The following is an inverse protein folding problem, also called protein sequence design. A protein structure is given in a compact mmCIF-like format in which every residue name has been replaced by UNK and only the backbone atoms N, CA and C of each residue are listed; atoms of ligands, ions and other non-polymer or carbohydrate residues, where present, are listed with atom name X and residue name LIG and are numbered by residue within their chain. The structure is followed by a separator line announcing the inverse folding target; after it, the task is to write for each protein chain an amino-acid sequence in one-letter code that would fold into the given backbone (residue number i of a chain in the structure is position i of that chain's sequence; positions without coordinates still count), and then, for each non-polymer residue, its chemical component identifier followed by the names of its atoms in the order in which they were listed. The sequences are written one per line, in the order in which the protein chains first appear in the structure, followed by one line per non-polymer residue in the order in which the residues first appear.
data_IF_433312844354
#
_entry.id   IF_433312844354
#
_cell.length_a   1.000
_cell.length_b   1.000
_cell.length_c   1.000
_cell.angle_alpha   90.00
_cell.angle_beta   90.00
_cell.angle_gamma   90.00
#
_symmetry.space_group_name_H-M   'P 1'
#
loop_
_entity.id
_entity.type
_entity.pdbx_description
1 polymer ?
#
# COMPACT_ATOMS: atom_id res chain seq x y z
N UNK A 1 -0.26 -14.29 -19.16
CA UNK A 1 -0.21 -13.75 -17.98
C UNK A 1 -1.02 -14.59 -17.16
N UNK A 2 -0.83 -14.33 -15.79
CA UNK A 2 -1.31 -14.97 -14.63
C UNK A 2 -1.70 -14.05 -13.59
N UNK A 3 -2.80 -14.28 -12.87
CA UNK A 3 -2.95 -13.65 -11.91
C UNK A 3 -2.45 -14.46 -10.51
N UNK A 4 -2.02 -13.61 -9.31
CA UNK A 4 -2.43 -14.25 -8.41
C UNK A 4 -3.56 -14.25 -7.25
N UNK A 5 -4.83 -15.24 -6.94
CA UNK A 5 -5.58 -15.20 -6.44
C UNK A 5 -5.43 -16.26 -5.09
N UNK A 6 -5.47 -15.63 -4.12
CA UNK A 6 -5.42 -16.59 -3.03
C UNK A 6 -4.24 -17.50 -2.54
N UNK A 7 -3.14 -16.68 -2.76
CA UNK A 7 -1.93 -17.12 -2.84
C UNK A 7 -1.53 -17.91 -4.21
N UNK A 8 -1.98 -18.41 -5.24
CA UNK A 8 -2.07 -19.03 -6.00
C UNK A 8 -1.87 -18.23 -7.28
N UNK A 9 -1.08 -18.97 -8.27
CA UNK A 9 -0.87 -18.28 -9.58
C UNK A 9 -1.76 -19.06 -10.70
N UNK A 10 -2.78 -18.38 -11.18
CA UNK A 10 -3.56 -19.04 -12.43
C UNK A 10 -3.35 -18.46 -13.80
N UNK A 11 -2.83 -18.80 -14.34
CA UNK A 11 -2.87 -18.59 -16.10
C UNK A 11 -4.41 -18.11 -16.95
N UNK A 12 -4.18 -16.95 -16.87
CA UNK A 12 -5.23 -16.20 -17.27
C UNK A 12 -5.56 -15.88 -19.11
N UNK A 13 -4.37 -15.38 -19.62
CA UNK A 13 -4.22 -15.52 -20.82
C UNK A 13 -2.81 -15.78 -21.32
N UNK A 14 -2.62 -16.37 -22.32
CA UNK A 14 -1.57 -16.63 -23.42
C UNK A 14 -1.60 -15.53 -24.22
N UNK A 15 -0.40 -14.64 -24.33
CA UNK A 15 0.05 -13.87 -25.13
C UNK A 15 1.52 -14.43 -26.54
N UNK A 16 1.04 -14.44 -27.61
CA UNK A 16 2.69 -14.98 -28.56
C UNK A 16 3.34 -13.58 -27.99
N UNK A 17 4.66 -14.00 -29.11
CA UNK A 17 5.72 -12.95 -29.02
C UNK A 17 5.56 -11.10 -29.10
N UNK A 18 4.33 -11.31 -30.35
CA UNK A 18 4.37 -10.49 -30.66
C UNK A 18 3.29 -9.41 -29.88
N UNK A 19 2.52 -10.22 -29.68
CA UNK A 19 1.66 -9.35 -28.50
C UNK A 19 1.67 -8.90 -27.74
N UNK A 20 3.06 -9.67 -27.29
CA UNK A 20 3.59 -9.16 -25.79
C UNK A 20 4.40 -8.05 -26.03
N UNK A 21 5.26 -7.88 -26.71
CA UNK A 21 6.26 -6.91 -26.88
C UNK A 21 5.17 -5.17 -27.31
N UNK A 22 3.82 -5.50 -27.99
CA UNK A 22 2.95 -4.14 -28.20
C UNK A 22 2.18 -3.89 -26.59
N UNK A 23 2.06 -4.81 -25.74
CA UNK A 23 1.65 -4.59 -24.83
C UNK A 23 2.30 -4.16 -23.88
N UNK A 24 3.62 -4.64 -23.15
CA UNK A 24 4.40 -4.24 -22.49
C UNK A 24 5.61 -2.62 -23.15
N UNK A 25 5.14 -2.34 -23.95
CA UNK A 25 5.37 -0.77 -24.75
C UNK A 25 4.36 -0.42 -23.62
N UNK A 26 2.74 -0.62 -24.47
CA UNK A 26 1.78 0.17 -23.79
C UNK A 26 1.83 0.40 -21.69
N UNK A 27 2.60 -0.85 -21.16
CA UNK A 27 2.51 -1.11 -19.85
C UNK A 27 3.78 0.45 -19.38
N UNK A 28 4.74 -0.13 -19.97
CA UNK A 28 6.23 1.05 -20.05
C UNK A 28 5.72 2.57 -20.15
N UNK A 29 4.55 2.93 -21.31
CA UNK A 29 4.10 4.01 -21.59
C UNK A 29 3.31 4.63 -20.41
N UNK A 30 2.41 4.10 -19.80
CA UNK A 30 1.41 4.34 -19.34
C UNK A 30 2.13 4.66 -17.72
N UNK A 31 3.16 3.51 -17.17
CA UNK A 31 3.56 3.86 -16.29
C UNK A 31 5.11 4.62 -15.95
N UNK A 32 4.90 5.46 -16.85
CA UNK A 32 6.04 6.68 -17.41
C UNK A 32 7.70 5.27 -16.76
N UNK A 33 7.63 4.18 -17.27
CA UNK A 33 8.82 3.83 -17.49
C UNK A 33 9.29 4.06 -18.80
N UNK A 34 10.64 4.08 -19.05
CA UNK A 34 11.79 4.18 -20.58
C UNK A 34 11.40 2.92 -20.97
N UNK A 35 11.13 2.80 -22.14
CA UNK A 35 10.51 1.99 -23.44
C UNK A 35 11.76 1.32 -23.89
N UNK A 36 12.86 1.88 -23.73
CA UNK A 36 14.33 1.97 -24.72
C UNK A 36 15.03 1.08 -24.12
N UNK A 37 15.16 1.28 -22.38
CA UNK A 37 15.91 0.89 -21.72
C UNK A 37 14.99 -0.88 -21.37
N UNK A 38 16.23 -1.63 -21.65
CA UNK A 38 15.36 -3.08 -21.19
C UNK A 38 16.28 -4.15 -20.75
N UNK A 39 17.58 -3.38 -20.15
CA UNK A 39 18.62 -4.25 -18.94
C UNK A 39 18.41 -4.19 -18.02
N UNK A 40 17.75 -3.05 -17.43
CA UNK A 40 17.34 -2.73 -15.79
C UNK A 40 16.38 -3.22 -15.61
N UNK A 41 16.50 -3.53 -14.31
CA UNK A 41 14.99 -3.35 -13.97
C UNK A 41 14.65 -1.77 -13.61
N UNK A 42 13.25 -1.66 -13.81
CA UNK A 42 12.85 -0.33 -13.72
C UNK A 42 11.14 -0.54 -13.18
N UNK A 43 11.01 0.56 -12.20
CA UNK A 43 9.63 1.00 -11.48
C UNK A 43 8.85 1.85 -12.08
N UNK A 44 8.13 1.55 -11.98
CA UNK A 44 6.62 2.98 -12.33
C UNK A 44 5.25 2.65 -11.68
N UNK A 45 4.38 3.38 -12.14
CA UNK A 45 2.90 3.53 -11.72
C UNK A 45 1.87 4.03 -12.16
N UNK A 46 0.67 3.35 -12.46
CA UNK A 46 -0.32 3.79 -13.45
C UNK A 46 -1.53 4.00 -12.50
N UNK A 47 -2.37 4.93 -12.32
CA UNK A 47 -3.43 5.28 -11.78
C UNK A 47 -4.39 5.24 -12.88
N UNK A 48 -5.39 4.64 -12.89
CA UNK A 48 -6.83 4.68 -13.48
C UNK A 48 -8.20 4.60 -13.22
N UNK A 49 -9.00 4.62 -13.47
CA UNK A 49 -10.45 4.69 -13.73
C UNK A 49 -10.86 3.74 -13.83
N UNK A 50 -11.73 2.74 -12.98
CA UNK A 50 -13.38 1.55 -13.32
C UNK A 50 -14.27 1.30 -12.92
N UNK A 51 -15.73 1.43 -13.34
CA UNK A 51 -16.46 1.16 -12.62
C UNK A 51 -16.58 2.76 -11.41
N UNK A 52 -16.52 3.89 -11.58
CA UNK A 52 -16.33 5.02 -10.52
C UNK A 52 -15.29 4.43 -9.32
N UNK A 53 -14.05 3.42 -9.24
CA UNK A 53 -13.38 3.90 -8.72
C UNK A 53 -12.01 3.82 -9.11
N UNK A 54 -11.47 4.48 -8.43
CA UNK A 54 -10.11 4.42 -8.75
C UNK A 54 -8.62 3.51 -8.23
N UNK A 55 -7.49 3.03 -8.87
CA UNK A 55 -7.27 1.94 -8.67
C UNK A 55 -5.57 2.26 -8.88
N UNK A 56 -4.93 2.35 -7.97
CA UNK A 56 -3.53 2.59 -8.57
C UNK A 56 -2.80 1.01 -8.55
N UNK A 57 -1.65 0.93 -9.94
CA UNK A 57 -1.14 -0.27 -10.31
C UNK A 57 -0.01 0.19 -9.56
N UNK A 58 1.15 -0.45 -9.23
CA UNK A 58 2.38 -0.76 -9.07
C UNK A 58 3.07 -1.30 -10.31
N UNK A 59 4.33 -1.01 -11.22
CA UNK A 59 4.14 -1.74 -12.28
C UNK A 59 6.12 -2.04 -12.07
N UNK A 60 6.30 -3.06 -12.26
CA UNK A 60 7.73 -3.73 -12.21
C UNK A 60 8.68 -4.21 -13.59
N UNK A 61 9.05 -4.04 -13.84
CA UNK A 61 10.05 -4.88 -15.08
C UNK A 61 11.47 -5.15 -14.73
N UNK A 62 11.58 -6.30 -15.19
CA UNK A 62 12.90 -6.84 -14.70
C UNK A 62 13.20 -7.34 -16.10
N UNK A 63 14.62 -7.47 -16.76
CA UNK A 63 15.59 -8.26 -17.63
C UNK A 63 15.21 -9.41 -17.50
N UNK A 64 15.12 -11.13 -18.44
CA UNK A 64 15.31 -12.17 -17.76
C UNK A 64 15.90 -12.56 -18.85
N UNK A 65 16.48 -13.95 -19.22
CA UNK A 65 16.84 -14.46 -20.32
C UNK A 65 15.93 -14.96 -21.50
N UNK A 66 14.65 -14.60 -21.10
CA UNK A 66 14.02 -14.77 -22.22
C UNK A 66 13.23 -13.47 -22.62
N UNK A 67 13.40 -12.39 -21.99
CA UNK A 67 12.86 -10.87 -22.49
C UNK A 67 12.72 -10.29 -21.15
N UNK A 68 11.62 -9.66 -21.25
CA UNK A 68 11.53 -8.72 -19.95
C UNK A 68 10.52 -9.78 -19.05
N UNK A 69 10.41 -9.45 -18.08
CA UNK A 69 9.00 -9.88 -17.10
C UNK A 69 8.78 -8.41 -16.40
N UNK A 70 7.32 -8.38 -16.50
CA UNK A 70 6.44 -7.61 -15.87
C UNK A 70 5.95 -8.20 -14.30
N UNK A 71 5.70 -7.31 -13.90
CA UNK A 71 4.60 -7.58 -12.50
C UNK A 71 3.95 -6.62 -12.40
N UNK A 72 2.81 -6.63 -12.70
CA UNK A 72 1.72 -5.37 -11.54
C UNK A 72 1.14 -5.84 -10.34
N UNK A 73 0.79 -5.02 -9.26
CA UNK A 73 0.26 -5.02 -8.50
C UNK A 73 -0.92 -4.11 -8.35
N UNK A 74 -2.11 -4.88 -8.24
CA UNK A 74 -3.13 -3.79 -7.99
C UNK A 74 -3.37 -3.20 -6.58
N UNK A 75 -3.30 -2.06 -6.28
CA UNK A 75 -3.71 -1.66 -4.98
C UNK A 75 -5.20 -1.37 -5.20
N UNK A 76 -5.90 -1.40 -4.58
CA UNK A 76 -7.19 -0.95 -4.24
C UNK A 76 -7.15 0.68 -3.72
N UNK A 77 -7.70 1.64 -4.59
CA UNK A 77 -8.09 2.95 -3.92
C UNK A 77 -8.67 2.92 -2.72
N UNK A 78 -8.90 4.43 -2.28
CA UNK A 78 -9.38 4.78 -1.64
C UNK A 78 -10.92 4.30 -0.86
N UNK A 79 -11.42 3.31 -1.06
CA UNK A 79 -12.83 2.60 -1.19
C UNK A 79 -12.60 1.43 0.41
N UNK A 80 -11.56 1.45 0.73
CA UNK A 80 -11.26 0.48 2.15
C UNK A 80 -12.64 1.24 3.11
N UNK A 81 -13.39 0.26 3.24
CA UNK A 81 -14.31 0.69 4.64
C UNK A 81 -13.32 -0.29 5.12
N UNK A 82 -12.57 0.33 6.06
CA UNK A 82 -11.73 -0.26 7.11
C UNK A 82 -12.31 -0.21 8.74
N UNK A 83 -13.74 -0.29 8.55
CA UNK A 83 -14.58 -0.39 9.91
C UNK A 83 -14.16 -1.29 10.86
N UNK A 84 -14.02 -1.36 12.04
CA UNK A 84 -13.32 -2.49 12.65
C UNK A 84 -14.17 -3.72 12.69
N UNK A 85 -15.52 -3.64 12.59
CA UNK A 85 -16.90 -4.84 12.50
C UNK A 85 -16.86 -5.39 11.35
N UNK A 86 -15.78 -5.14 10.57
CA UNK A 86 -15.94 -5.63 8.87
C UNK A 86 -14.64 -6.77 8.90
N UNK A 87 -13.65 -6.42 9.77
CA UNK A 87 -12.20 -6.99 9.56
C UNK A 87 -12.67 -8.74 10.74
N UNK A 88 -13.67 -9.19 10.72
CA UNK A 88 -14.35 -10.77 11.27
C UNK A 88 -13.37 -11.16 12.92
N UNK A 89 -13.64 -9.82 13.41
CA UNK A 89 -12.86 -10.11 14.32
C UNK A 89 -14.33 -10.54 15.29
N UNK A 90 -14.40 -11.21 16.56
CA UNK A 90 -14.91 -11.25 17.90
C UNK A 90 -15.01 -10.33 18.46
N UNK A 91 -16.47 -10.32 19.16
CA UNK A 91 -17.04 -9.24 19.83
C UNK A 91 -15.75 -9.09 21.33
N UNK A 92 -14.83 -10.10 21.61
CA UNK A 92 -14.00 -9.96 22.97
C UNK A 92 -12.75 -9.18 22.28
N UNK A 93 -12.45 -9.44 20.83
CA UNK A 93 -11.26 -9.06 20.16
C UNK A 93 -11.65 -7.44 20.49
N UNK A 94 -12.85 -7.24 19.64
CA UNK A 94 -13.42 -5.49 19.23
C UNK A 94 -13.44 -5.29 20.64
N UNK A 95 -13.94 -5.59 21.77
CA UNK A 95 -13.77 -4.90 23.13
C UNK A 95 -12.45 -4.44 23.89
N UNK A 96 -10.89 -5.47 23.51
CA UNK A 96 -10.00 -4.92 23.40
C UNK A 96 -9.65 -4.31 22.86
N UNK A 97 -9.30 -3.69 21.62
CA UNK A 97 -9.46 -3.01 20.85
C UNK A 97 -10.05 -1.62 20.91
N UNK A 98 -11.06 -1.91 21.31
CA UNK A 98 -11.95 -0.44 22.07
C UNK A 98 -11.25 0.42 23.37
N UNK A 99 -10.76 -0.63 24.38
CA UNK A 99 -10.18 -0.48 25.23
C UNK A 99 -8.77 0.35 24.60
N UNK A 100 -8.16 -0.65 24.12
CA UNK A 100 -6.85 0.78 23.42
C UNK A 100 -6.68 1.22 23.37
N UNK A 101 -8.00 1.65 22.10
CA UNK A 101 -8.14 2.83 21.60
C UNK A 101 -8.35 4.37 22.74
N UNK A 102 -8.94 3.78 23.83
CA UNK A 102 -9.23 5.19 24.84
C UNK A 102 -8.15 5.54 25.90
N UNK A 103 -7.21 4.33 25.39
CA UNK A 103 -5.63 4.56 26.52
C UNK A 103 -5.11 5.69 25.85
N UNK A 104 -4.70 6.75 27.15
CA UNK A 104 -4.39 8.47 26.64
C UNK A 104 -2.79 8.25 26.19
N UNK A 105 -2.15 7.14 26.44
CA UNK A 105 -0.69 6.81 26.54
C UNK A 105 -0.04 5.52 26.40
N UNK A 106 0.54 4.88 25.10
CA UNK A 106 1.68 3.57 25.25
C UNK A 106 1.92 3.44 24.25
N UNK A 107 2.24 2.02 24.19
CA UNK A 107 2.96 1.23 23.13
C UNK A 107 2.19 0.17 22.53
N UNK A 108 1.21 0.15 21.20
CA UNK A 108 0.40 -0.54 20.48
C UNK A 108 1.54 -1.65 19.39
N UNK A 109 1.23 -2.71 19.24
CA UNK A 109 2.45 -3.62 18.52
C UNK A 109 1.27 -4.54 17.75
N UNK A 110 0.97 -4.59 16.45
CA UNK A 110 0.59 -5.44 15.39
C UNK A 110 1.28 -6.06 15.06
N UNK A 111 1.81 -7.82 15.02
CA UNK A 111 2.57 -8.32 14.57
C UNK A 111 1.56 -9.56 13.65
N UNK A 112 1.95 -10.25 12.43
CA UNK A 112 1.88 -11.25 12.07
C UNK A 112 2.52 -11.23 10.75
N UNK A 113 2.39 -12.47 9.97
CA UNK A 113 3.16 -13.22 8.67
C UNK A 113 2.93 -11.85 7.84
N UNK A 114 2.98 -12.01 6.59
CA UNK A 114 2.70 -11.15 5.15
C UNK A 114 1.23 -11.56 5.21
N UNK A 115 0.33 -10.55 4.43
CA UNK A 115 -1.08 -11.18 4.30
C UNK A 115 -1.79 -11.40 5.36
N UNK A 116 -1.56 -10.85 6.79
CA UNK A 116 -2.22 -11.38 7.76
C UNK A 116 -3.33 -10.19 8.02
N UNK A 117 -3.03 -9.07 7.38
CA UNK A 117 -4.07 -8.16 7.77
C UNK A 117 -3.77 -7.25 8.93
N UNK A 118 -1.95 -6.92 8.99
CA UNK A 118 -1.58 -6.08 10.15
C UNK A 118 -2.21 -4.10 9.74
N UNK A 119 -1.55 -4.47 8.22
CA UNK A 119 -1.95 -2.74 7.99
C UNK A 119 -3.43 -2.28 7.69
N UNK A 120 -4.37 -3.40 7.48
CA UNK A 120 -5.70 -3.17 7.44
C UNK A 120 -6.33 -2.86 8.88
N UNK A 121 -5.88 -3.41 10.01
CA UNK A 121 -6.39 -3.64 11.34
C UNK A 121 -5.21 -2.38 11.65
N UNK A 122 -4.50 -1.71 11.46
CA UNK A 122 -4.31 -0.28 11.53
C UNK A 122 -4.55 0.57 11.14
N UNK A 123 -4.77 0.35 9.77
CA UNK A 123 -5.69 1.29 8.94
C UNK A 123 -7.36 1.62 9.80
N UNK A 124 -7.89 0.42 9.81
CA UNK A 124 -9.09 0.55 10.98
C UNK A 124 -9.07 1.21 12.65
N UNK A 125 -8.27 1.10 12.87
CA UNK A 125 -7.95 1.75 14.04
C UNK A 125 -7.28 3.26 14.00
N UNK A 126 -6.80 3.49 12.89
CA UNK A 126 -6.71 5.25 12.93
C UNK A 126 -7.95 5.41 12.36
N UNK A 127 -8.25 4.95 11.43
CA UNK A 127 -9.93 5.31 11.20
C UNK A 127 -10.80 6.02 12.22
N UNK A 128 -11.12 4.77 12.72
CA UNK A 128 -11.78 4.99 14.03
C UNK A 128 -11.47 6.60 15.17
N UNK A 129 -9.85 6.22 15.01
CA UNK A 129 -9.55 7.09 16.20
C UNK A 129 -9.35 9.04 14.98
N UNK A 130 -9.61 8.74 14.23
CA UNK A 130 -9.25 10.41 12.79
C UNK A 130 -10.54 10.92 13.60
N UNK A 131 -10.61 12.11 14.13
CA UNK A 131 -11.54 13.01 14.20
C UNK A 131 -10.89 14.62 14.65
N UNK A 132 -11.34 15.39 14.04
CA UNK A 132 -10.79 16.76 13.84
C UNK A 132 -10.26 17.40 15.00
N UNK A 133 -10.12 16.75 16.29
CA UNK A 133 -9.72 17.10 17.54
C UNK A 133 -8.12 16.61 17.88
N UNK A 134 -8.20 15.31 16.71
CA UNK A 134 -6.83 14.57 16.81
C UNK A 134 -5.93 14.45 15.71
N UNK A 135 -4.36 15.20 15.63
CA UNK A 135 -3.30 15.03 15.18
C UNK A 135 -2.91 13.69 14.93
N UNK A 136 -2.75 12.80 13.83
CA UNK A 136 -2.44 11.62 13.57
C UNK A 136 -1.75 12.00 12.37
N UNK A 137 -0.45 11.31 12.43
CA UNK A 137 0.75 10.83 11.93
C UNK A 137 1.23 9.72 11.27
N UNK A 138 1.54 9.34 10.33
CA UNK A 138 2.32 7.82 10.11
C UNK A 138 3.48 8.05 9.29
N UNK A 139 4.49 7.06 8.85
CA UNK A 139 4.97 6.70 8.31
C UNK A 139 5.21 5.69 7.65
N UNK A 140 5.30 5.02 6.82
CA UNK A 140 4.70 4.07 5.69
C UNK A 140 6.22 3.92 4.83
N UNK A 141 6.46 2.33 4.33
CA UNK A 141 7.12 2.18 3.55
C UNK A 141 6.70 0.52 2.40
N UNK A 142 6.02 1.41 1.70
CA UNK A 142 5.52 2.28 1.50
C UNK A 142 3.62 2.87 2.04
N UNK A 143 3.31 3.94 1.84
CA UNK A 143 1.03 3.97 2.35
C UNK A 143 0.58 3.19 1.04
N UNK A 144 -0.07 2.04 1.89
CA UNK A 144 -0.81 0.94 0.81
C UNK A 144 -2.00 1.66 0.82
N UNK A 145 -2.73 2.65 1.13
CA UNK A 145 -4.07 3.84 1.12
C UNK A 145 -3.80 5.21 1.90
N UNK A 146 -4.74 6.03 1.39
CA UNK A 146 -4.46 7.00 1.62
C UNK A 146 -5.93 6.91 2.76
N UNK A 147 -6.01 7.72 3.79
CA UNK A 147 -6.94 8.16 4.77
C UNK A 147 -7.26 9.61 4.67
N UNK A 148 -8.18 10.11 4.53
CA UNK A 148 -8.32 11.34 4.54
C UNK A 148 -8.42 11.98 6.22
N UNK A 149 -7.85 13.38 6.33
CA UNK A 149 -7.60 13.54 7.66
C UNK A 149 -6.51 13.41 8.34
N UNK A 150 -5.75 12.64 7.87
CA UNK A 150 -3.95 11.60 8.50
C UNK A 150 -3.21 12.20 7.65
N UNK A 151 -2.04 12.53 8.47
CA UNK A 151 -0.89 13.13 8.15
C UNK A 151 0.04 11.78 7.60
N UNK A 152 0.05 11.40 6.59
CA UNK A 152 1.05 10.13 6.35
C UNK A 152 1.93 10.54 5.55
N UNK A 153 2.87 9.94 5.72
CA UNK A 153 4.66 10.81 5.20
C UNK A 153 4.96 9.27 5.05
N UNK A 154 5.77 8.37 3.38
CA UNK A 154 6.20 7.95 2.67
C UNK A 154 7.76 7.62 3.49
N UNK A 155 8.46 6.87 3.60
CA UNK A 155 9.90 7.00 3.54
C UNK A 155 10.26 7.44 2.10
N UNK A 156 11.53 8.24 2.25
CA UNK A 156 12.52 8.40 1.07
C UNK A 156 13.99 7.75 1.28
N UNK A 157 14.40 6.38 0.98
CA UNK A 157 15.44 6.60 1.00
C UNK A 157 16.89 7.36 0.11
N UNK A 158 16.05 7.99 -1.08
CA UNK A 158 16.80 8.88 -2.34
C UNK A 158 17.43 10.07 -1.14
N UNK A 159 16.41 10.66 -0.57
CA UNK A 159 16.33 11.69 0.59
C UNK A 159 16.99 11.27 1.82
N UNK A 160 17.69 10.05 2.11
CA UNK A 160 17.95 9.74 3.60
C UNK A 160 16.78 9.67 4.66
N UNK A 161 15.62 10.13 4.42
CA UNK A 161 14.71 9.90 5.25
C UNK A 161 13.75 8.33 5.11
N UNK A 162 14.35 8.45 6.70
CA UNK A 162 14.18 6.35 7.00
C UNK A 162 13.25 7.21 8.34
N UNK A 163 12.50 5.90 8.78
CA UNK A 163 12.14 5.96 10.49
C UNK A 163 12.46 6.50 11.23
N UNK A 164 13.84 6.87 11.59
CA UNK A 164 14.34 7.60 12.83
C UNK A 164 14.31 9.02 12.54
N UNK A 165 14.46 9.36 11.17
CA UNK A 165 14.09 10.81 10.71
C UNK A 165 13.52 11.15 10.62
N UNK A 166 11.95 10.63 10.28
CA UNK A 166 10.49 10.49 9.70
C UNK A 166 9.81 10.84 11.42
N UNK A 167 10.06 9.72 12.51
CA UNK A 167 9.97 9.83 13.79
C UNK A 167 10.31 11.14 14.29
N UNK A 168 11.18 12.05 14.46
CA UNK A 168 12.28 13.19 14.66
C UNK A 168 11.19 14.24 14.22
N UNK A 169 10.74 14.14 12.85
CA UNK A 169 10.22 15.20 12.07
C UNK A 169 9.07 15.03 12.85
N UNK A 170 7.72 14.21 13.29
CA UNK A 170 6.96 13.84 13.51
C UNK A 170 6.58 14.79 15.33
N UNK A 171 7.59 14.17 16.11
CA UNK A 171 7.89 14.92 17.43
C UNK A 171 8.14 16.28 17.55
N UNK A 172 7.95 17.42 16.33
CA UNK A 172 7.77 18.53 16.41
C UNK A 172 6.51 19.03 15.66
N UNK A 173 5.85 18.28 15.52
CA UNK A 173 3.97 18.17 14.59
C UNK A 173 2.91 18.28 15.75
N UNK A 174 3.74 18.37 16.83
CA UNK A 174 2.76 18.24 17.87
C UNK A 174 1.54 16.73 17.54
N UNK A 175 1.80 15.74 17.47
CA UNK A 175 1.06 14.41 17.62
C UNK A 175 0.76 13.80 18.45
N UNK A 176 -0.96 13.75 18.19
CA UNK A 176 -1.46 12.73 19.49
C UNK A 176 -1.55 11.48 19.30
N UNK A 177 -0.89 10.72 17.59
CA UNK A 177 -0.64 9.55 17.48
C UNK A 177 0.16 9.35 16.38
N UNK A 178 1.23 8.59 16.60
CA UNK A 178 2.04 8.10 15.64
C UNK A 178 1.91 6.28 15.46
N UNK A 179 1.56 6.41 13.98
CA UNK A 179 2.08 5.24 13.98
C UNK A 179 2.67 4.97 12.57
N UNK A 180 3.52 3.63 12.77
CA UNK A 180 5.26 3.65 11.97
C UNK A 180 4.76 2.33 10.97
#
# INVERSE_FOLDING_TARGET
VRFRTDGLLRIMYIFNKEEFQIVLSKIKINSNIDITEKRKPQDGKISFEYKEKSYDLRVSTMPTIFGEKVVIRILYGNDFNYAIENLNFTKEQIRKINYIMKVSSGLTIVNGPTGSGKSTTLYSILQELNKDEINISTLEDPIEAIITGINQMNLNKTLNIGFAEGLRCFLRQDPDIIML
#
